data_IF_637051455880
#
_entry.id   IF_637051455880
#
_cell.length_a   1.000
_cell.length_b   1.000
_cell.length_c   1.000
_cell.angle_alpha   90.00
_cell.angle_beta   90.00
_cell.angle_gamma   90.00
#
_symmetry.space_group_name_H-M   'P 1'
#
loop_
_entity.id
_entity.type
_entity.pdbx_description
1 polymer ?
#
# COMPACT_ATOMS: atom_id res chain seq x y z
N UNK A 1 5.19 7.02 6.52
CA UNK A 1 5.23 5.84 5.76
C UNK A 1 3.86 5.78 5.23
N UNK A 2 2.82 5.83 5.44
CA UNK A 2 1.56 5.35 5.44
C UNK A 2 0.79 7.07 4.31
N UNK A 3 1.02 7.90 4.26
CA UNK A 3 0.84 9.47 3.57
C UNK A 3 2.35 9.30 2.50
N UNK A 4 3.28 8.76 2.45
CA UNK A 4 4.29 8.67 1.63
C UNK A 4 3.86 7.58 0.50
N UNK A 5 3.10 7.15 0.45
CA UNK A 5 2.47 5.58 -0.17
C UNK A 5 0.55 6.29 -0.61
N UNK A 6 0.22 7.02 -0.30
CA UNK A 6 -0.66 8.03 -0.65
C UNK A 6 -2.15 7.10 0.07
N UNK A 7 -1.60 6.48 1.40
CA UNK A 7 -2.40 5.79 2.24
C UNK A 7 -3.17 6.68 3.35
N UNK A 8 -4.45 7.08 3.17
CA UNK A 8 -4.97 8.56 4.09
C UNK A 8 -5.40 7.43 5.59
N UNK A 9 -5.16 7.11 6.70
CA UNK A 9 -5.07 6.20 7.72
C UNK A 9 -6.69 6.25 8.19
N UNK A 10 -7.12 7.95 8.09
CA UNK A 10 -8.37 7.37 8.31
C UNK A 10 -9.85 7.33 7.68
N UNK A 11 -9.47 7.43 6.11
CA UNK A 11 -10.62 6.72 5.26
C UNK A 11 -10.24 5.55 4.62
N UNK A 12 -9.03 4.86 5.21
CA UNK A 12 -8.74 2.99 4.52
C UNK A 12 -7.87 2.48 5.77
N UNK A 13 -8.38 2.60 6.66
CA UNK A 13 -7.95 1.72 7.42
C UNK A 13 -7.37 0.30 7.46
N UNK A 14 -8.18 -0.29 6.34
CA UNK A 14 -7.85 -1.73 5.45
C UNK A 14 -6.37 -2.04 4.89
N UNK A 15 -5.88 -0.66 4.50
CA UNK A 15 -5.00 -0.54 3.58
C UNK A 15 -4.28 -0.21 4.72
N UNK A 16 -4.07 0.29 5.84
CA UNK A 16 -2.47 0.36 6.91
C UNK A 16 -1.63 -0.51 7.46
N UNK A 17 -2.06 -1.94 6.94
CA UNK A 17 -1.28 -3.33 6.95
C UNK A 17 -0.17 -3.01 5.72
N UNK A 18 -0.56 -2.60 4.76
CA UNK A 18 0.68 -2.34 3.72
C UNK A 18 1.65 -0.87 4.56
N UNK A 19 1.37 0.16 4.56
CA UNK A 19 2.22 0.87 5.22
C UNK A 19 2.74 0.84 6.90
N UNK A 20 2.69 -0.23 7.49
CA UNK A 20 2.68 -1.47 8.66
C UNK A 20 3.83 -2.08 8.28
N UNK A 21 3.57 -2.66 6.59
CA UNK A 21 4.42 -3.95 6.19
C UNK A 21 5.94 -3.22 5.84
N UNK A 22 5.55 -2.10 5.14
CA UNK A 22 6.89 -1.19 4.72
C UNK A 22 7.53 -0.83 5.34
N UNK A 23 7.06 -0.36 7.08
CA UNK A 23 7.88 0.08 7.67
C UNK A 23 9.18 -0.92 8.57
N UNK A 24 8.13 -2.31 8.45
CA UNK A 24 8.82 -2.79 8.49
C UNK A 24 9.91 -3.98 7.79
N UNK A 25 9.38 -3.56 6.65
CA UNK A 25 10.30 -4.26 5.75
C UNK A 25 11.69 -4.13 5.39
N UNK A 26 12.76 -4.67 5.89
CA UNK A 26 13.84 -4.70 5.71
C UNK A 26 14.62 -3.95 4.13
N UNK A 27 15.31 -3.10 4.54
CA UNK A 27 15.39 -2.15 3.51
C UNK A 27 16.54 -3.47 2.39
N UNK A 28 16.01 -3.24 1.05
CA UNK A 28 16.70 -4.41 -0.13
C UNK A 28 18.59 -3.87 0.98
N UNK A 29 19.30 -4.62 0.13
CA UNK A 29 20.64 -4.58 1.04
C UNK A 29 21.23 -3.89 -0.05
N UNK A 30 20.65 -3.91 -1.36
CA UNK A 30 21.41 -2.66 -2.25
C UNK A 30 20.83 -1.31 -2.45
N UNK A 31 19.97 -1.24 -0.87
CA UNK A 31 19.83 0.19 -0.87
C UNK A 31 20.82 0.77 0.82
N UNK A 32 21.47 2.01 0.51
CA UNK A 32 21.89 2.33 2.19
C UNK A 32 21.44 3.43 2.35
N UNK A 33 21.78 4.45 3.60
CA UNK A 33 21.53 5.71 3.79
C UNK A 33 22.84 6.47 3.74
N UNK A 34 23.18 7.59 2.83
CA UNK A 34 23.95 8.15 2.71
C UNK A 34 23.55 9.22 2.94
N UNK A 35 24.84 10.65 3.61
CA UNK A 35 24.34 11.62 3.67
C UNK A 35 25.69 12.54 2.82
N UNK A 36 24.82 13.65 2.38
CA UNK A 36 25.17 14.41 1.79
C UNK A 36 26.56 15.37 2.44
N UNK A 37 27.32 16.12 1.28
CA UNK A 37 28.08 17.31 2.05
C UNK A 37 27.34 19.00 2.33
N UNK A 38 25.79 18.92 2.64
CA UNK A 38 24.84 19.38 3.44
C UNK A 38 24.86 19.39 4.32
N UNK A 39 24.91 17.77 4.32
CA UNK A 39 24.06 17.11 5.86
C UNK A 39 22.72 16.46 5.82
N UNK A 40 22.54 16.59 4.16
CA UNK A 40 21.35 15.96 4.04
C UNK A 40 21.29 14.38 3.76
N UNK A 41 20.40 13.69 4.69
CA UNK A 41 20.49 12.41 4.22
C UNK A 41 19.62 11.55 2.93
N UNK A 42 19.91 11.12 1.94
CA UNK A 42 19.48 10.23 0.85
C UNK A 42 19.98 8.56 0.78
N UNK A 43 18.81 8.32 0.15
CA UNK A 43 18.77 6.74 -0.21
C UNK A 43 19.86 6.30 -1.08
N UNK A 44 21.04 5.91 -1.09
CA UNK A 44 21.98 5.60 -2.64
C UNK A 44 21.64 4.21 -2.83
N UNK A 45 21.00 3.68 -3.71
CA UNK A 45 21.44 2.25 -4.19
C UNK A 45 22.63 1.54 -5.01
N UNK A 46 23.43 0.95 -4.13
CA UNK A 46 24.63 0.81 -4.76
C UNK A 46 24.58 -0.30 -6.05
N UNK A 47 23.59 -0.89 -6.56
CA UNK A 47 23.45 -2.31 -7.44
C UNK A 47 23.22 -0.88 -8.81
N UNK A 48 22.10 0.01 -8.96
CA UNK A 48 22.12 0.64 -10.05
C UNK A 48 22.22 1.88 -10.05
N UNK A 49 22.92 2.55 -8.58
CA UNK A 49 23.89 3.77 -8.69
C UNK A 49 22.51 4.52 -8.91
N UNK A 50 21.09 4.25 -8.54
CA UNK A 50 20.20 5.69 -7.56
C UNK A 50 20.47 6.12 -7.06
N UNK A 51 20.08 7.19 -6.72
CA UNK A 51 19.98 8.05 -5.61
C UNK A 51 18.38 8.86 -5.45
N UNK A 52 17.73 8.63 -4.18
CA UNK A 52 16.51 8.80 -4.26
C UNK A 52 16.58 9.60 -3.05
N UNK A 53 15.78 10.98 -2.83
CA UNK A 53 15.26 11.32 -1.70
C UNK A 53 14.30 10.63 -0.88
N UNK A 54 13.73 9.67 -1.55
CA UNK A 54 12.32 9.12 -1.23
C UNK A 54 12.81 7.39 -0.54
N UNK A 55 11.78 7.11 0.53
CA UNK A 55 12.43 5.67 0.25
C UNK A 55 12.43 4.32 -0.59
N UNK A 56 12.93 3.41 -0.86
CA UNK A 56 12.56 2.32 -2.07
C UNK A 56 11.59 1.94 -2.05
N UNK A 57 10.92 1.23 -0.88
CA UNK A 57 9.49 0.53 -1.21
C UNK A 57 8.61 1.17 -1.46
N UNK A 58 8.53 3.11 -1.12
CA UNK A 58 7.48 3.63 -0.93
C UNK A 58 7.08 3.34 -2.73
N UNK A 59 7.46 3.02 -4.17
CA UNK A 59 6.94 3.03 -5.45
C UNK A 59 6.28 1.79 -5.23
N UNK A 60 6.86 0.58 -4.47
CA UNK A 60 6.23 -0.66 -4.54
C UNK A 60 5.20 -0.82 -3.78
N UNK A 61 4.87 0.06 -2.84
CA UNK A 61 3.77 -0.06 -2.09
C UNK A 61 2.94 0.72 -2.33
N UNK A 62 2.73 1.88 -2.87
CA UNK A 62 1.71 2.80 -4.12
C UNK A 62 1.12 2.21 -4.94
N UNK A 63 2.22 1.41 -5.51
CA UNK A 63 1.54 0.12 -7.01
C UNK A 63 0.52 -0.97 -6.00
N UNK A 64 0.98 -1.04 -4.76
CA UNK A 64 0.11 -2.24 -4.11
C UNK A 64 -0.94 -1.32 -3.67
N UNK A 65 -0.89 -0.83 -3.02
CA UNK A 65 -2.67 0.20 -2.68
C UNK A 65 -3.37 0.74 -3.53
N UNK A 66 -2.68 1.03 -4.81
CA UNK A 66 -3.91 1.09 -5.40
C UNK A 66 -4.78 -0.32 -5.98
N UNK A 67 -4.05 -1.28 -6.40
CA UNK A 67 -4.39 -2.99 -6.66
C UNK A 67 -5.36 -3.17 -5.36
N UNK A 68 -4.99 -2.76 -3.83
CA UNK A 68 -5.91 -3.85 -3.08
C UNK A 68 -7.07 -2.62 -2.76
N UNK A 69 -6.90 -1.62 -3.26
CA UNK A 69 -8.08 -0.56 -3.13
C UNK A 69 -8.97 -1.30 -4.34
N UNK A 70 -8.45 -1.11 -5.38
CA UNK A 70 -9.32 -1.79 -6.72
C UNK A 70 -9.88 -3.28 -6.06
N UNK A 71 -9.41 -4.02 -5.73
CA UNK A 71 -9.92 -5.50 -5.15
C UNK A 71 -10.75 -5.13 -3.85
N UNK A 72 -10.93 -4.29 -2.95
CA UNK A 72 -11.76 -3.84 -2.30
C UNK A 72 -12.93 -3.65 -2.81
N UNK A 73 -12.49 -2.49 -3.54
CA UNK A 73 -13.92 -1.89 -4.64
C UNK A 73 -14.44 -3.02 -5.35
N UNK A 74 -14.21 -3.81 -5.95
CA UNK A 74 -14.45 -5.13 -6.68
C UNK A 74 -15.14 -6.19 -5.71
N UNK A 75 -14.44 -6.43 -4.49
CA UNK A 75 -14.94 -7.22 -3.43
C UNK A 75 -16.45 -6.63 -2.63
N UNK A 76 -16.30 -5.27 -2.14
CA UNK A 76 -17.42 -4.61 -1.93
C UNK A 76 -18.64 -4.73 -3.07
N UNK A 77 -18.43 -4.97 -4.12
CA UNK A 77 -19.22 -4.80 -5.04
C UNK A 77 -19.99 -6.48 -4.95
N UNK A 78 -18.91 -7.34 -5.32
CA UNK A 78 -19.62 -8.83 -5.63
C UNK A 78 -20.25 -9.38 -4.06
N UNK A 79 -19.80 -8.66 -2.27
CA UNK A 79 -20.46 -8.80 -1.82
C UNK A 79 -21.49 -8.70 -1.04
N UNK A 80 -22.02 -7.38 -1.55
CA UNK A 80 -23.58 -6.30 -2.08
C UNK A 80 -24.36 -7.37 -2.88
N UNK A 81 -24.05 -7.83 -4.26
CA UNK A 81 -24.90 -8.74 -5.05
C UNK A 81 -25.22 -10.23 -4.22
N UNK A 82 -23.98 -11.09 -3.64
CA UNK A 82 -24.28 -11.70 -2.91
C UNK A 82 -25.51 -11.26 -2.16
N UNK A 83 -25.45 -10.59 -1.23
CA UNK A 83 -26.54 -10.27 -0.05
C UNK A 83 -27.67 -10.05 0.01
N UNK A 84 -28.15 -9.38 -1.97
CA UNK A 84 -29.12 -9.14 -2.60
C UNK A 84 -29.93 -10.08 -2.77
N UNK A 85 -28.56 -11.16 -3.67
CA UNK A 85 -29.53 -12.57 -3.99
C UNK A 85 -29.99 -13.54 -2.70
N UNK A 86 -29.31 -13.47 -1.30
CA UNK A 86 -30.09 -14.55 -0.48
C UNK A 86 -30.92 -13.91 0.20
N UNK A 87 -31.14 -12.51 0.29
CA UNK A 87 -32.21 -11.71 0.62
C UNK A 87 -33.68 -11.68 -0.21
N UNK A 88 -33.47 -11.95 -1.47
CA UNK A 88 -34.30 -12.31 -2.74
C UNK A 88 -34.92 -13.87 -2.54
N UNK A 89 -34.25 -14.70 -2.33
CA UNK A 89 -34.04 -16.49 -2.01
C UNK A 89 -34.91 -16.58 -0.60
N UNK A 90 -35.11 -15.64 -0.20
CA UNK A 90 -35.55 -15.92 1.50
C UNK A 90 -36.83 -15.34 1.17
N UNK A 91 -37.24 -14.58 0.34
CA UNK A 91 -38.67 -13.85 0.53
C UNK A 91 -39.70 -14.37 -0.42
N UNK A 92 -39.25 -15.29 -1.64
CA UNK A 92 -39.90 -16.29 -2.38
C UNK A 92 -40.53 -17.66 -1.77
N UNK A 93 -39.58 -18.03 -1.01
CA UNK A 93 -39.58 -19.19 0.44
C UNK A 93 -40.92 -18.89 1.49
N UNK A 94 -41.54 -18.63 1.64
CA UNK A 94 -41.95 -17.78 2.60
C UNK A 94 -43.49 -17.19 2.18
#
# INVERSE_FOLDING_TARGET
FAESIGIDPEKEPELLWLAREGIIAPLPPEWKICQDETGEIYFFNFLNGQSMWDHPCDDHYKELVIQEREKLLALSSLKKEEKKEEKKEKEEKK
#
